data_IF_133779059766
#
_entry.id   IF_133779059766
#
_cell.length_a   1.000
_cell.length_b   1.000
_cell.length_c   1.000
_cell.angle_alpha   90.00
_cell.angle_beta   90.00
_cell.angle_gamma   90.00
#
_symmetry.space_group_name_H-M   'P 1'
#
loop_
_entity.id
_entity.type
_entity.pdbx_description
1 polymer ?
#
# COMPACT_ATOMS: atom_id res chain seq x y z
N UNK A 1 6.18 -19.37 -14.18
CA UNK A 1 5.75 -17.93 -14.84
C UNK A 1 4.31 -17.77 -15.07
N UNK A 2 4.23 -16.67 -15.01
CA UNK A 2 2.51 -16.53 -15.42
C UNK A 2 2.56 -14.70 -15.77
N UNK A 3 1.93 -14.76 -17.41
CA UNK A 3 1.94 -14.02 -18.26
C UNK A 3 0.78 -12.87 -18.61
N UNK A 4 0.31 -12.10 -19.36
CA UNK A 4 -0.75 -11.80 -20.17
C UNK A 4 -2.39 -12.30 -19.29
N UNK A 5 -2.22 -12.47 -17.71
CA UNK A 5 -3.88 -12.63 -17.74
C UNK A 5 -4.57 -11.70 -17.64
N UNK A 6 -5.88 -11.72 -17.68
CA UNK A 6 -6.83 -10.59 -17.82
C UNK A 6 -7.35 -10.15 -16.58
N UNK A 7 -7.63 -11.33 -15.74
CA UNK A 7 -8.46 -11.00 -14.86
C UNK A 7 -6.79 -11.39 -13.02
N UNK A 8 -6.61 -12.29 -12.45
CA UNK A 8 -5.61 -12.53 -11.85
C UNK A 8 -4.84 -13.29 -12.25
N UNK A 9 -3.31 -13.35 -11.83
CA UNK A 9 -2.17 -14.47 -12.20
C UNK A 9 -2.75 -15.91 -11.17
N UNK A 10 -2.61 -15.14 -9.62
CA UNK A 10 -3.03 -16.53 -9.29
C UNK A 10 -3.86 -15.98 -7.84
N UNK A 11 -4.98 -16.78 -7.87
CA UNK A 11 -5.82 -16.38 -6.83
C UNK A 11 -6.16 -17.90 -5.82
N UNK A 12 -6.01 -17.23 -4.37
CA UNK A 12 -7.07 -17.92 -3.54
C UNK A 12 -7.95 -17.66 -3.17
N UNK A 13 -9.49 -18.90 -2.79
CA UNK A 13 -10.37 -18.30 -2.25
C UNK A 13 -10.46 -18.72 -1.42
N UNK A 14 -10.52 -18.61 0.38
CA UNK A 14 -10.76 -19.38 1.48
C UNK A 14 -9.70 -20.69 1.42
N UNK A 15 -8.58 -20.26 0.99
CA UNK A 15 -7.60 -21.33 1.20
C UNK A 15 -6.31 -20.77 1.42
N UNK A 16 -5.51 -21.71 1.59
CA UNK A 16 -3.96 -21.38 2.13
C UNK A 16 -2.68 -21.83 0.58
N UNK A 17 -2.05 -21.15 0.62
CA UNK A 17 -1.22 -21.20 -0.54
C UNK A 17 0.13 -20.64 -0.21
N UNK A 18 1.70 -21.43 -0.73
CA UNK A 18 2.95 -20.66 -0.87
C UNK A 18 2.85 -20.14 -2.77
N UNK A 19 3.52 -19.17 -2.81
CA UNK A 19 4.20 -18.77 -4.09
C UNK A 19 5.29 -18.39 -3.95
N UNK A 20 6.54 -19.48 -4.12
CA UNK A 20 7.92 -19.17 -4.25
C UNK A 20 8.63 -19.07 -5.76
N UNK A 21 9.55 -17.84 -5.87
CA UNK A 21 10.30 -17.43 -7.13
C UNK A 21 9.70 -17.78 -8.31
N UNK A 22 8.22 -17.15 -7.73
CA UNK A 22 7.29 -16.42 -9.35
C UNK A 22 7.38 -15.76 -9.85
N UNK A 23 7.70 -15.60 -11.13
CA UNK A 23 7.49 -14.12 -11.75
C UNK A 23 6.20 -14.21 -12.58
N UNK A 24 4.94 -12.94 -12.07
CA UNK A 24 3.97 -12.52 -12.72
C UNK A 24 3.86 -11.39 -13.44
N UNK A 25 3.74 -11.43 -14.64
CA UNK A 25 3.82 -9.81 -15.32
C UNK A 25 2.38 -9.73 -16.63
N UNK A 26 2.63 -8.67 -17.31
CA UNK A 26 1.97 -7.72 -17.87
C UNK A 26 0.35 -8.40 -17.93
N UNK A 27 -0.01 -8.01 -16.53
CA UNK A 27 -1.64 -8.30 -16.14
C UNK A 27 -2.37 -6.63 -16.30
N UNK A 28 -2.29 -6.49 -17.65
CA UNK A 28 -3.00 -5.38 -18.66
C UNK A 28 -4.61 -5.67 -18.48
N UNK A 29 -5.49 -6.77 -18.55
CA UNK A 29 -6.67 -6.99 -18.79
C UNK A 29 -7.62 -6.13 -18.20
N UNK A 30 -8.10 -5.47 -18.56
CA UNK A 30 -9.56 -4.99 -17.64
C UNK A 30 -10.75 -5.12 -17.81
N UNK A 31 -11.51 -5.88 -17.05
CA UNK A 31 -12.71 -6.55 -17.19
C UNK A 31 -13.55 -6.03 -17.10
N UNK A 32 -14.81 -6.46 -17.64
CA UNK A 32 -16.07 -5.21 -17.68
C UNK A 32 -16.74 -4.37 -16.33
N UNK A 33 -16.24 -4.76 -15.49
CA UNK A 33 -16.31 -4.44 -14.07
C UNK A 33 -14.89 -3.52 -13.50
N UNK A 34 -13.73 -3.54 -14.26
CA UNK A 34 -12.78 -2.62 -14.24
C UNK A 34 -11.91 -3.36 -13.11
N UNK A 35 -12.17 -4.75 -12.45
CA UNK A 35 -11.78 -5.32 -11.37
C UNK A 35 -10.13 -6.10 -11.64
N UNK A 36 -9.87 -6.63 -12.84
CA UNK A 36 -9.13 -7.83 -13.58
C UNK A 36 -7.51 -6.35 -13.14
N UNK A 37 -6.58 -7.86 -13.61
CA UNK A 37 -5.08 -7.13 -13.74
C UNK A 37 -4.57 -7.36 -12.08
N UNK A 38 -4.90 -8.28 -11.69
CA UNK A 38 -4.18 -8.23 -10.26
C UNK A 38 -3.34 -9.34 -10.85
N UNK A 39 -2.11 -8.91 -10.01
CA UNK A 39 -0.99 -10.13 -9.77
C UNK A 39 -1.18 -11.10 -9.06
N UNK A 40 -1.41 -11.14 -7.52
CA UNK A 40 -1.96 -12.37 -6.49
C UNK A 40 -2.59 -11.60 -5.91
N UNK A 41 -3.96 -12.54 -5.62
CA UNK A 41 -5.11 -12.29 -4.80
C UNK A 41 -5.14 -13.82 -3.67
N UNK A 42 -5.65 -13.32 -2.51
CA UNK A 42 -5.94 -14.33 -1.40
C UNK A 42 -6.77 -13.29 -0.62
N UNK A 43 -8.46 -14.07 -0.52
CA UNK A 43 -9.22 -13.23 -0.16
C UNK A 43 -9.80 -14.37 0.54
N UNK A 44 -11.04 -14.05 1.51
CA UNK A 44 -12.22 -14.97 1.82
C UNK A 44 -13.15 -15.52 0.96
N UNK A 45 -13.64 -16.31 1.02
CA UNK A 45 -14.94 -16.40 0.27
C UNK A 45 -16.35 -16.31 0.48
N UNK A 46 -16.69 -16.46 2.22
CA UNK A 46 -17.98 -16.01 2.56
C UNK A 46 -17.42 -16.00 4.43
N UNK A 47 -18.50 -15.44 5.31
CA UNK A 47 -18.34 -15.38 6.56
C UNK A 47 -18.21 -16.61 6.94
N UNK A 48 -18.61 -18.06 6.45
CA UNK A 48 -18.33 -19.50 7.09
C UNK A 48 -17.51 -20.32 6.36
N UNK A 49 -16.24 -19.28 5.76
CA UNK A 49 -15.07 -20.30 4.90
C UNK A 49 -13.97 -19.74 5.59
N UNK A 50 -12.70 -20.83 5.46
CA UNK A 50 -11.84 -20.35 6.28
C UNK A 50 -11.08 -18.90 5.95
N UNK A 51 -10.56 -18.62 6.74
CA UNK A 51 -9.47 -17.70 6.45
C UNK A 51 -8.53 -17.59 5.05
N UNK A 52 -8.60 -17.16 4.12
CA UNK A 52 -7.02 -17.09 3.10
C UNK A 52 -5.93 -16.89 3.21
N UNK A 53 -4.68 -17.81 3.46
CA UNK A 53 -3.42 -17.36 4.03
C UNK A 53 -2.52 -17.31 2.61
N UNK A 54 -1.54 -16.80 2.70
CA UNK A 54 -0.75 -16.74 1.53
C UNK A 54 0.90 -16.42 2.19
N UNK A 55 1.29 -17.12 1.47
CA UNK A 55 2.83 -17.34 1.39
C UNK A 55 3.52 -16.80 0.38
N UNK A 56 3.85 -15.84 0.16
CA UNK A 56 4.79 -14.89 -0.92
C UNK A 56 6.19 -14.81 -0.57
N UNK A 57 6.88 -15.25 -1.06
CA UNK A 57 8.36 -15.57 -0.82
C UNK A 57 9.24 -15.34 -2.24
N UNK A 58 10.23 -14.10 -2.26
CA UNK A 58 11.21 -14.04 -3.38
C UNK A 58 10.98 -14.17 -4.49
N UNK A 59 9.69 -13.53 -5.15
CA UNK A 59 9.08 -13.30 -5.94
C UNK A 59 8.92 -11.77 -7.28
N UNK A 60 8.66 -12.03 -8.14
CA UNK A 60 8.49 -11.07 -9.09
C UNK A 60 7.14 -10.37 -9.66
N UNK A 61 6.77 -9.18 -9.05
CA UNK A 61 5.13 -9.01 -9.73
C UNK A 61 5.26 -7.48 -10.59
N UNK A 62 5.25 -7.66 -11.20
CA UNK A 62 5.86 -6.09 -12.84
C UNK A 62 4.27 -5.80 -13.53
N UNK A 63 4.15 -4.79 -13.54
CA UNK A 63 3.05 -4.61 -14.43
C UNK A 63 1.26 -5.02 -14.58
N UNK A 64 1.50 -5.32 -13.17
CA UNK A 64 -0.29 -4.78 -12.71
C UNK A 64 -1.10 -4.10 -12.93
N UNK A 65 -2.05 -3.83 -12.97
CA UNK A 65 -2.72 -2.81 -13.40
C UNK A 65 -3.46 -2.26 -12.17
N UNK A 66 -4.31 -3.34 -11.50
CA UNK A 66 -5.04 -2.83 -10.28
C UNK A 66 -4.55 -3.45 -8.80
N UNK A 67 -3.80 -4.52 -8.60
CA UNK A 67 -2.62 -4.30 -7.46
C UNK A 67 -1.76 -5.53 -7.82
N UNK A 68 -0.41 -5.21 -6.93
CA UNK A 68 0.09 -6.34 -7.30
C UNK A 68 0.37 -7.56 -6.47
N UNK A 69 -0.06 -7.17 -5.22
CA UNK A 69 -0.73 -8.57 -4.47
C UNK A 69 -2.05 -7.86 -3.93
N UNK A 70 -3.06 -8.31 -4.02
CA UNK A 70 -4.11 -8.12 -3.32
C UNK A 70 -4.91 -9.33 -2.29
N UNK A 71 -5.20 -8.52 -0.44
CA UNK A 71 -5.27 -9.27 0.33
C UNK A 71 -6.90 -8.55 0.96
N UNK A 72 -7.51 -10.08 0.99
CA UNK A 72 -9.04 -9.09 0.75
C UNK A 72 -9.63 -10.01 2.55
N UNK A 73 -10.11 -9.81 3.61
CA UNK A 73 -10.37 -10.22 4.81
C UNK A 73 -9.35 -11.68 5.11
N UNK A 74 -7.88 -11.51 4.84
CA UNK A 74 -7.36 -12.75 4.51
C UNK A 74 -5.90 -12.19 5.29
N UNK A 75 -4.63 -13.06 5.35
CA UNK A 75 -3.86 -13.30 6.10
C UNK A 75 -2.67 -13.02 4.52
N UNK A 76 -1.71 -12.58 5.14
CA UNK A 76 -0.24 -12.70 4.32
C UNK A 76 0.73 -12.30 4.91
N UNK A 77 1.79 -13.18 4.08
CA UNK A 77 3.41 -13.38 4.55
C UNK A 77 4.20 -12.79 3.36
N UNK A 78 4.66 -11.83 3.50
CA UNK A 78 5.28 -11.36 2.02
C UNK A 78 7.10 -11.08 2.50
N UNK A 79 7.90 -11.75 1.82
CA UNK A 79 9.32 -12.04 1.95
C UNK A 79 10.46 -11.85 0.61
N UNK A 80 10.85 -10.67 0.81
CA UNK A 80 12.01 -10.88 -0.08
C UNK A 80 11.61 -10.63 -1.85
N UNK A 81 9.91 -9.65 -1.88
CA UNK A 81 9.35 -9.53 -2.93
C UNK A 81 9.65 -8.23 -3.67
N UNK A 82 9.49 -8.43 -5.34
CA UNK A 82 9.61 -7.13 -6.17
C UNK A 82 8.27 -7.19 -6.51
N UNK A 83 7.63 -5.81 -6.43
CA UNK A 83 6.51 -4.96 -7.30
C UNK A 83 7.01 -4.30 -7.57
N UNK A 84 6.69 -4.00 -9.40
CA UNK A 84 7.12 -3.14 -9.98
C UNK A 84 6.72 -2.29 -10.54
N UNK A 85 7.00 -1.35 -11.58
CA UNK A 85 5.92 -0.34 -12.63
C UNK A 85 4.55 -0.67 -12.79
N UNK A 86 3.82 -0.81 -11.73
CA UNK A 86 2.56 -0.84 -11.75
C UNK A 86 1.80 0.04 -12.89
N UNK A 87 0.61 -0.39 -13.72
CA UNK A 87 0.09 0.72 -14.38
C UNK A 87 -1.59 1.45 -13.85
N UNK A 88 -1.08 2.28 -14.26
CA UNK A 88 -2.17 3.35 -14.25
C UNK A 88 -3.40 2.41 -14.70
N UNK A 89 -4.99 2.82 -13.81
CA UNK A 89 -6.14 2.38 -14.01
C UNK A 89 -6.88 3.95 -14.08
N UNK A 90 -7.83 3.93 -14.37
CA UNK A 90 -9.31 5.02 -14.22
C UNK A 90 -9.81 4.68 -13.49
N UNK A 91 -9.40 3.70 -12.35
CA UNK A 91 -10.35 4.22 -10.75
C UNK A 91 -9.44 3.88 -10.05
N UNK A 92 -9.79 4.02 -8.26
CA UNK A 92 -8.70 4.34 -7.41
C UNK A 92 -7.85 3.21 -6.78
N UNK A 93 -7.66 1.82 -7.99
CA UNK A 93 -7.28 0.97 -7.28
C UNK A 93 -5.64 0.46 -8.23
N UNK A 94 -5.00 1.31 -7.70
CA UNK A 94 -3.84 0.92 -8.46
C UNK A 94 -2.53 0.63 -7.68
N UNK A 95 -2.72 0.02 -6.42
CA UNK A 95 -1.80 -0.19 -5.66
C UNK A 95 -0.90 -1.37 -5.37
N UNK A 96 0.44 -0.98 -4.91
CA UNK A 96 1.80 -1.87 -5.36
C UNK A 96 1.19 -3.54 -4.18
N UNK A 97 0.79 -3.13 -3.27
CA UNK A 97 0.24 -4.17 -2.25
C UNK A 97 -1.17 -3.30 -1.08
N UNK A 98 -1.90 -4.12 -1.46
CA UNK A 98 -3.25 -4.00 -0.65
C UNK A 98 -4.03 -4.94 0.06
N UNK A 99 -3.90 -4.34 0.89
CA UNK A 99 -4.47 -5.02 2.22
C UNK A 99 -5.57 -4.90 2.91
N UNK A 100 -6.73 -5.00 2.61
CA UNK A 100 -7.91 -4.38 3.48
C UNK A 100 -8.73 -5.50 3.99
N UNK A 101 -9.88 -4.97 4.78
CA UNK A 101 -10.67 -5.94 5.02
C UNK A 101 -11.72 -6.49 3.81
N UNK A 102 -12.43 -7.50 4.62
CA UNK A 102 -13.43 -8.09 3.29
C UNK A 102 -14.32 -7.05 2.83
N UNK A 103 -15.72 -7.31 1.81
CA UNK A 103 -16.59 -7.30 2.18
C UNK A 103 -17.58 -7.80 3.33
N UNK A 104 -17.18 -8.89 4.08
CA UNK A 104 -17.59 -9.40 5.04
C UNK A 104 -17.40 -8.95 6.25
N UNK A 105 -17.03 -7.88 6.30
CA UNK A 105 -16.06 -6.99 7.92
C UNK A 105 -15.08 -8.03 8.27
N UNK A 106 -14.24 -8.99 7.97
CA UNK A 106 -13.59 -9.78 8.32
C UNK A 106 -12.05 -8.43 8.13
N UNK A 107 -10.96 -8.20 8.50
CA UNK A 107 -9.73 -7.69 8.63
C UNK A 107 -8.47 -8.50 8.14
N UNK A 108 -8.04 -8.17 7.26
CA UNK A 108 -6.75 -8.37 6.93
C UNK A 108 -6.15 -8.57 7.94
N UNK A 109 -5.01 -9.49 7.76
CA UNK A 109 -3.54 -8.87 8.24
C UNK A 109 -2.54 -9.58 7.29
N UNK A 110 -1.27 -8.68 8.13
CA UNK A 110 0.03 -8.59 7.09
C UNK A 110 1.07 -8.67 7.36
N UNK A 111 2.50 -9.11 7.03
CA UNK A 111 3.87 -9.29 7.01
C UNK A 111 4.56 -8.79 6.03
N UNK A 112 5.03 -7.66 5.83
CA UNK A 112 5.86 -7.16 4.38
C UNK A 112 7.12 -7.43 5.28
N UNK A 113 8.02 -8.19 4.45
CA UNK A 113 9.43 -7.74 5.12
C UNK A 113 10.98 -8.33 4.12
N UNK A 114 12.10 -7.41 3.75
CA UNK A 114 12.66 -7.15 2.83
C UNK A 114 12.25 -6.57 1.12
N UNK A 115 11.10 -6.04 1.08
CA UNK A 115 9.86 -6.32 -0.26
C UNK A 115 10.75 -4.82 -0.86
N UNK A 116 10.52 -4.94 -1.55
CA UNK A 116 11.03 -3.68 -2.98
C UNK A 116 9.63 -3.01 -3.66
N UNK A 117 9.36 -1.82 -3.34
CA UNK A 117 8.17 -1.36 -4.63
C UNK A 117 8.85 -0.09 -4.65
N UNK A 118 9.14 -0.39 -6.24
CA UNK A 118 8.55 0.56 -7.27
C UNK A 118 8.29 1.49 -8.62
N UNK A 119 7.81 2.12 -8.52
CA UNK A 119 7.19 2.92 -9.58
C UNK A 119 5.34 2.56 -9.48
N UNK A 120 5.06 2.31 -8.49
CA UNK A 120 3.77 2.08 -7.76
C UNK A 120 2.56 3.26 -8.46
N UNK A 121 1.26 3.12 -8.28
CA UNK A 121 0.30 3.94 -8.49
C UNK A 121 -0.83 3.64 -7.74
N UNK A 122 -0.87 4.95 -7.60
CA UNK A 122 -2.18 5.57 -6.48
C UNK A 122 -1.50 5.10 -5.04
N UNK A 123 -0.55 4.09 -4.80
CA UNK A 123 -0.23 3.86 -3.07
C UNK A 123 0.96 2.42 -3.42
N UNK A 124 1.70 2.94 -2.32
CA UNK A 124 2.59 1.64 -2.54
C UNK A 124 2.10 0.83 -1.44
N UNK A 125 2.20 1.33 -0.58
CA UNK A 125 1.04 -0.39 0.01
C UNK A 125 -0.11 0.55 0.77
N UNK A 126 -1.25 0.06 0.50
CA UNK A 126 -2.24 0.42 1.35
C UNK A 126 -2.89 -0.32 2.69
N UNK A 127 -3.22 -0.22 3.40
CA UNK A 127 -3.60 -0.83 4.50
C UNK A 127 -5.22 -0.06 4.97
N UNK A 128 -6.08 -0.84 4.80
CA UNK A 128 -7.41 -0.43 5.07
C UNK A 128 -8.24 -1.63 5.89
N UNK A 129 -8.79 -1.39 7.11
CA UNK A 129 -9.32 -1.77 8.09
C UNK A 129 -8.76 -3.13 8.46
N UNK A 130 -7.24 -3.05 8.48
CA UNK A 130 -6.71 -4.01 8.44
C UNK A 130 -4.64 -3.73 9.31
N UNK A 131 -4.63 -4.90 9.97
CA UNK A 131 -3.14 -5.03 10.57
C UNK A 131 -1.98 -5.57 9.93
N UNK A 132 -0.92 -4.77 9.54
CA UNK A 132 0.17 -4.81 8.57
C UNK A 132 1.29 -4.47 9.38
N UNK A 133 2.73 -5.44 9.20
CA UNK A 133 4.09 -4.49 9.94
C UNK A 133 4.54 -4.83 8.52
N UNK A 134 5.32 -3.62 8.43
CA UNK A 134 6.27 -3.56 7.61
C UNK A 134 7.87 -3.21 8.24
N UNK A 135 8.90 -3.82 6.63
CA UNK A 135 9.94 -4.33 7.88
C UNK A 135 10.97 -4.01 6.74
N UNK A 136 12.11 -3.41 7.06
CA UNK A 136 13.55 -3.75 5.87
C UNK A 136 13.16 -3.70 4.56
N UNK A 137 11.94 -2.71 4.21
CA UNK A 137 11.18 -2.50 2.97
C UNK A 137 11.74 -1.35 2.49
N UNK A 138 11.73 -1.42 0.96
CA UNK A 138 12.10 0.00 0.27
C UNK A 138 10.90 0.46 -0.80
N UNK A 139 10.33 1.45 -0.61
CA UNK A 139 8.77 1.99 -1.30
C UNK A 139 10.04 2.91 -2.79
N UNK A 140 9.71 3.02 -3.76
CA UNK A 140 10.03 4.57 -4.17
C UNK A 140 9.33 4.61 -5.46
N UNK A 141 9.12 6.17 -5.98
CA UNK A 141 8.76 6.53 -7.19
C UNK A 141 7.04 5.88 -7.04
N UNK A 142 6.37 6.55 -6.13
CA UNK A 142 4.64 6.43 -6.08
C UNK A 142 4.23 7.60 -6.96
N UNK A 143 3.40 7.31 -8.09
CA UNK A 143 2.53 7.93 -9.08
C UNK A 143 2.02 8.49 -8.36
N UNK A 144 0.73 9.47 -8.47
CA UNK A 144 -0.60 9.71 -8.59
C UNK A 144 -1.41 9.84 -10.31
N UNK A 145 -2.54 9.56 -9.79
CA UNK A 145 -3.39 9.50 -11.00
C UNK A 145 -4.72 10.49 -11.04
N UNK A 146 -4.60 12.02 -11.88
CA UNK A 146 -5.49 12.62 -11.55
C UNK A 146 -5.23 13.38 -10.53
N UNK A 147 -6.75 13.74 -9.62
CA UNK A 147 -6.69 14.24 -8.22
C UNK A 147 -6.46 13.52 -6.94
N UNK A 148 -6.13 11.97 -7.28
CA UNK A 148 -6.25 10.97 -6.27
C UNK A 148 -4.58 10.58 -5.83
N UNK A 149 -4.64 9.86 -4.65
CA UNK A 149 -3.26 10.14 -4.11
C UNK A 149 -1.95 9.13 -4.36
N UNK A 150 -1.29 9.39 -3.92
CA UNK A 150 0.49 8.76 -4.54
C UNK A 150 1.35 8.90 -3.35
N UNK A 151 0.86 8.36 -2.59
CA UNK A 151 1.49 8.34 -1.28
C UNK A 151 2.82 6.60 -1.11
N UNK A 152 3.35 6.56 -0.11
CA UNK A 152 4.84 5.40 -0.01
C UNK A 152 3.37 4.41 0.33
N UNK A 153 2.92 4.51 1.83
CA UNK A 153 2.13 3.96 2.61
C UNK A 153 1.28 4.80 3.51
N UNK A 154 0.10 4.40 3.08
CA UNK A 154 -1.32 4.64 3.75
C UNK A 154 -2.01 3.60 4.63
N UNK A 155 -2.26 4.29 5.91
CA UNK A 155 -3.04 3.14 6.90
C UNK A 155 -4.39 4.10 7.18
N UNK A 156 -5.78 3.30 6.43
CA UNK A 156 -7.03 4.30 6.63
C UNK A 156 -7.83 3.01 7.28
N UNK A 157 -8.34 3.85 8.53
CA UNK A 157 -9.84 3.25 8.88
C UNK A 157 -10.97 3.40 8.76
N UNK A 158 -11.70 3.20 7.72
CA UNK A 158 -13.37 3.13 7.64
C UNK A 158 -14.14 2.75 8.39
N UNK A 159 -14.53 1.68 8.61
CA UNK A 159 -15.17 0.77 9.46
C UNK A 159 -14.71 -0.14 10.63
N UNK A 160 -13.11 -0.22 10.68
CA UNK A 160 -12.81 -1.03 11.71
C UNK A 160 -11.35 -0.19 11.80
N UNK A 161 -10.74 -0.53 12.95
CA UNK A 161 -9.37 0.28 13.51
C UNK A 161 -8.34 -0.18 12.40
N UNK A 162 -7.35 0.49 11.12
CA UNK A 162 -6.58 0.20 10.75
C UNK A 162 -5.07 0.68 11.37
N UNK A 163 -4.26 -0.69 11.40
CA UNK A 163 -2.68 -0.57 12.48
C UNK A 163 -1.53 -0.34 11.22
N UNK A 164 -0.85 -0.18 11.19
CA UNK A 164 0.29 -0.34 10.76
C UNK A 164 2.00 0.33 11.20
N UNK A 165 2.36 -0.73 11.55
CA UNK A 165 3.71 -1.29 12.18
C UNK A 165 5.21 -0.94 11.19
N UNK A 166 5.93 -0.01 11.16
CA UNK A 166 7.08 0.31 10.10
C UNK A 166 8.08 0.63 10.63
N UNK A 167 8.94 -0.59 10.29
CA UNK A 167 10.63 -0.68 10.86
C UNK A 167 11.51 -0.39 9.73
N UNK A 168 12.76 -0.19 9.89
CA UNK A 168 13.87 0.46 9.14
C UNK A 168 13.60 0.07 7.65
N UNK A 169 12.61 0.88 7.22
CA UNK A 169 12.16 0.93 5.93
C UNK A 169 11.92 2.27 5.38
N UNK A 170 12.83 2.40 4.04
CA UNK A 170 12.70 3.32 2.89
C UNK A 170 11.85 3.79 2.21
N UNK A 171 11.35 5.72 2.08
CA UNK A 171 10.20 5.89 1.35
C UNK A 171 10.66 7.19 0.74
N UNK A 172 10.67 6.88 -0.73
CA UNK A 172 11.43 8.11 -1.62
C UNK A 172 10.27 8.29 -2.27
N UNK A 173 10.68 9.43 -3.15
CA UNK A 173 10.01 10.09 -4.68
C UNK A 173 8.12 9.58 -4.42
N UNK A 174 7.54 9.91 -3.58
CA UNK A 174 6.16 9.78 -3.69
C UNK A 174 5.41 10.85 -4.13
N UNK A 175 4.43 11.05 -4.92
CA UNK A 175 4.08 11.96 -5.64
C UNK A 175 3.55 13.21 -4.88
N UNK A 176 2.83 12.23 -3.39
CA UNK A 176 2.31 13.27 -2.28
C UNK A 176 2.53 12.88 -1.03
N UNK A 177 2.65 11.75 -0.41
CA UNK A 177 3.19 11.84 1.03
C UNK A 177 4.25 10.52 0.92
N UNK A 178 4.74 10.56 1.66
CA UNK A 178 5.55 8.98 2.18
C UNK A 178 4.80 8.85 3.30
N UNK A 179 4.15 8.84 3.97
CA UNK A 179 3.33 8.15 5.28
C UNK A 179 1.99 9.21 5.36
N UNK A 180 1.24 8.11 4.80
CA UNK A 180 -0.23 8.97 5.44
C UNK A 180 -1.25 8.16 6.11
N UNK A 181 -1.84 8.87 7.06
CA UNK A 181 -2.80 8.29 8.41
C UNK A 181 -4.27 8.81 7.34
N UNK A 182 -5.31 8.37 7.73
CA UNK A 182 -6.90 8.85 7.44
C UNK A 182 -7.52 7.39 8.73
N UNK A 183 -7.56 8.52 10.39
CA UNK A 183 -8.01 7.77 11.08
C UNK A 183 -7.30 6.18 11.30
N UNK A 184 -6.24 5.82 10.98
CA UNK A 184 -5.43 5.16 11.12
C UNK A 184 -4.25 5.28 12.50
N UNK A 185 -3.90 4.07 12.67
CA UNK A 185 -2.95 3.90 13.74
C UNK A 185 -1.62 3.91 13.26
N UNK A 186 -0.33 4.51 13.24
CA UNK A 186 0.75 4.54 12.80
C UNK A 186 2.00 3.92 13.79
N UNK A 187 2.83 3.17 13.60
CA UNK A 187 3.63 3.17 14.76
C UNK A 187 5.26 3.34 13.73
N UNK A 188 6.17 4.10 13.62
CA UNK A 188 7.31 3.97 13.42
C UNK A 188 8.43 4.25 13.81
N UNK A 189 9.30 3.27 13.52
CA UNK A 189 11.27 2.96 13.96
C UNK A 189 11.99 2.80 12.86
N UNK A 190 13.10 3.81 12.89
CA UNK A 190 13.99 3.70 11.80
C UNK A 190 13.66 3.96 10.33
N UNK A 191 12.79 4.51 10.59
CA UNK A 191 12.11 5.21 8.95
C UNK A 191 12.82 6.19 8.23
N UNK A 192 12.98 5.99 7.04
CA UNK A 192 13.77 7.58 6.10
C UNK A 192 13.02 8.07 5.32
N UNK A 193 12.06 8.73 5.42
CA UNK A 193 11.45 9.50 4.36
C UNK A 193 11.85 10.42 3.25
N UNK A 194 12.54 10.46 2.21
CA UNK A 194 13.54 11.10 1.15
C UNK A 194 12.73 11.34 0.47
N UNK A 195 12.80 12.95 -0.33
CA UNK A 195 12.37 13.83 -1.28
C UNK A 195 10.53 13.30 -1.43
N UNK A 196 10.38 13.46 -0.57
CA UNK A 196 8.94 13.43 -0.70
C UNK A 196 7.97 15.04 -0.46
N UNK A 197 6.87 15.10 -0.94
CA UNK A 197 6.26 16.54 -0.92
C UNK A 197 6.16 16.80 0.81
N UNK A 198 5.21 15.71 1.19
CA UNK A 198 4.70 15.80 2.14
C UNK A 198 5.42 14.00 3.11
N UNK A 199 6.48 14.29 3.92
CA UNK A 199 6.82 13.11 4.64
C UNK A 199 5.83 12.74 5.31
N UNK A 200 5.13 13.15 6.03
CA UNK A 200 3.50 12.55 7.35
C UNK A 200 2.74 12.90 7.16
N UNK A 201 1.99 12.59 6.45
CA UNK A 201 0.18 13.40 6.34
C UNK A 201 -0.48 12.31 7.61
N UNK A 202 -1.09 13.19 8.37
CA UNK A 202 -2.37 12.71 8.99
C UNK A 202 -4.06 13.69 8.73
N UNK A 203 -4.90 12.87 8.66
CA UNK A 203 -6.26 13.32 8.92
C UNK A 203 -7.06 13.39 10.08
N UNK A 204 -7.43 14.12 10.77
CA UNK A 204 -7.81 13.71 12.07
C UNK A 204 -8.94 12.67 12.01
N UNK A 205 -9.21 11.37 12.97
CA UNK A 205 -10.57 10.94 12.35
C UNK A 205 -11.23 10.81 14.10
N UNK A 206 -12.24 10.24 14.45
CA UNK A 206 -13.15 10.38 15.64
C UNK A 206 -12.49 9.90 16.37
N UNK A 207 -11.44 8.74 15.98
CA UNK A 207 -11.02 7.87 17.11
C UNK A 207 -9.59 8.76 18.18
N UNK A 208 -8.98 9.44 17.65
CA UNK A 208 -7.77 9.92 17.96
C UNK A 208 -6.82 9.44 17.64
N UNK A 209 -6.20 8.28 17.19
CA UNK A 209 -5.24 7.33 16.42
C UNK A 209 -4.93 8.35 15.57
N UNK A 210 -3.33 8.23 16.02
CA UNK A 210 -2.30 9.02 14.82
C UNK A 210 -1.00 8.45 14.85
N UNK A 211 0.12 9.25 14.42
CA UNK A 211 1.24 8.76 14.52
C UNK A 211 1.85 8.43 15.72
N UNK A 212 2.95 7.65 16.16
CA UNK A 212 4.10 7.13 17.01
C UNK A 212 5.58 7.24 16.49
N UNK A 213 6.13 7.62 16.89
CA UNK A 213 7.46 7.80 16.91
C UNK A 213 8.23 7.44 17.45
N UNK A 214 8.59 6.00 17.30
CA UNK A 214 9.52 5.01 18.35
C UNK A 214 11.36 4.96 18.16
N UNK A 215 11.47 6.23 17.29
CA UNK A 215 12.65 6.47 16.98
C UNK A 215 13.71 6.57 15.74
N UNK A 216 14.92 7.04 15.76
CA UNK A 216 15.51 6.83 15.01
C UNK A 216 15.03 7.12 13.12
N UNK A 217 13.91 7.52 13.46
CA UNK A 217 12.93 8.16 12.10
C UNK A 217 13.73 9.87 11.56
N UNK A 218 14.05 9.35 10.02
CA UNK A 218 14.72 10.61 9.29
C UNK A 218 13.69 10.98 8.08
N UNK A 219 13.55 12.27 7.95
CA UNK A 219 12.56 13.19 6.70
C UNK A 219 13.45 13.98 5.87
N UNK A 220 13.42 14.55 4.89
CA UNK A 220 14.63 14.99 3.91
C UNK A 220 14.35 14.79 3.01
N UNK A 221 15.54 15.44 1.89
CA UNK A 221 15.52 15.39 0.71
C UNK A 221 16.97 15.81 0.18
N UNK A 222 18.02 14.74 -0.24
CA UNK A 222 19.52 15.37 -0.99
C UNK A 222 20.54 15.46 0.17
N UNK A 223 19.89 14.77 1.57
CA UNK A 223 20.72 15.33 2.62
C UNK A 223 20.52 16.12 3.62
N UNK A 224 19.83 16.86 3.22
CA UNK A 224 18.87 17.99 4.25
C UNK A 224 17.88 17.07 5.03
N UNK A 225 18.85 16.98 5.88
CA UNK A 225 17.99 16.61 7.32
C UNK A 225 16.74 17.32 7.87
N UNK A 226 15.45 17.11 8.66
CA UNK A 226 14.67 18.13 8.67
C UNK A 226 13.73 16.95 10.00
N UNK A 227 13.35 17.86 10.52
CA UNK A 227 12.00 17.04 11.82
C UNK A 227 11.33 16.61 10.79
N UNK A 228 10.28 15.21 11.32
CA UNK A 228 9.20 14.73 10.46
C UNK A 228 7.92 15.29 10.89
N UNK A 229 8.16 16.26 10.24
CA UNK A 229 6.36 17.11 10.71
C UNK A 229 5.35 16.45 9.90
N UNK A 230 4.21 16.53 10.53
CA UNK A 230 2.97 15.62 10.68
C UNK A 230 2.27 17.04 9.83
N UNK A 231 1.43 16.85 8.71
CA UNK A 231 0.88 17.62 8.10
C UNK A 231 -0.18 17.11 8.23
N UNK A 232 -2.26 17.88 8.15
CA UNK A 232 -3.22 17.91 7.42
C UNK A 232 -3.19 17.91 6.45
N UNK A 233 -4.60 17.84 5.82
CA UNK A 233 -4.95 18.25 4.29
C UNK A 233 -6.37 19.29 4.85
N UNK A 234 -6.13 19.96 5.96
CA UNK A 234 -6.78 21.37 6.63
C UNK A 234 -5.88 22.47 6.57
N UNK A 235 -5.08 22.08 5.59
CA UNK A 235 -4.25 23.25 4.53
C UNK A 235 -5.83 24.07 3.51
N UNK A 236 -6.02 25.22 3.92
CA UNK A 236 -6.66 25.90 3.41
C UNK A 236 -6.21 26.43 1.99
N UNK A 237 -7.19 25.23 0.90
CA UNK A 237 -6.68 25.61 -0.82
C UNK A 237 -5.78 27.36 -0.78
N UNK A 238 -4.63 27.18 -1.64
CA UNK A 238 -4.18 28.77 -1.54
C UNK A 238 -4.97 29.89 -2.13
N UNK A 239 -5.06 31.09 -1.36
CA UNK A 239 -6.21 31.69 -2.13
C UNK A 239 -6.06 32.19 -3.56
N UNK A 240 -7.14 32.29 -3.98
CA UNK A 240 -7.36 31.96 -5.19
C UNK A 240 -6.28 33.51 -6.36
N UNK A 241 -5.75 33.25 -6.98
CA UNK A 241 -4.97 34.25 -7.52
C UNK A 241 -6.11 35.01 -8.13
N UNK A 242 -5.48 36.53 -7.61
CA UNK A 242 -6.42 37.37 -8.28
C UNK A 242 -6.47 37.21 -10.02
N UNK A 243 -8.10 37.93 -10.66
CA UNK A 243 -7.91 37.63 -12.04
C UNK A 243 -6.85 38.69 -13.06
N UNK A 244 -6.50 38.13 -14.08
CA UNK A 244 -5.44 38.70 -15.27
C UNK A 244 -6.20 39.87 -15.58
#
# INVERSE_FOLDING_TARGET
MIERVDHCGIMGAGTSFSVERTSVRDLAGVTADGVGGMGIAVQDQLSEFPRGVLSLQASTIVRARTAGVAVFGSDVAIGSTIVRHMLPTERPIGTALYVVASMTGRRSAGTVDRTSIQGAVLTGLRASDSDVVVTATAIDGVASVGDQFGDGICSESVDMTSSVEIRDTVISRSARAGISSFAGDVQMAGVRLNCNPIQLNSEPGATGLGFHDEGDNWCGCDHAAGTCQILSSSLEPPPMLPPL
#
